data_IF_598131866312
#
_entry.id   IF_598131866312
#
_cell.length_a   1.000
_cell.length_b   1.000
_cell.length_c   1.000
_cell.angle_alpha   90.00
_cell.angle_beta   90.00
_cell.angle_gamma   90.00
#
_symmetry.space_group_name_H-M   'P 1'
#
loop_
_entity.id
_entity.type
_entity.pdbx_description
1 polymer ?
#
# COMPACT_ATOMS: atom_id res chain seq x y z
N UNK A 1 -18.65 26.17 49.83
CA UNK A 1 -17.91 25.74 48.83
C UNK A 1 -18.44 24.52 48.62
N UNK A 2 -19.03 23.94 47.13
CA UNK A 2 -18.84 22.37 47.19
C UNK A 2 -18.76 22.46 45.52
N UNK A 3 -17.10 22.25 45.18
CA UNK A 3 -16.99 21.92 43.52
C UNK A 3 -17.37 20.40 43.47
N UNK A 4 -18.31 20.27 42.64
CA UNK A 4 -18.87 18.59 42.32
C UNK A 4 -17.34 18.55 41.64
N UNK A 5 -16.26 17.30 42.06
CA UNK A 5 -15.25 16.73 41.64
C UNK A 5 -16.15 15.52 40.52
N UNK A 6 -16.40 15.23 39.60
CA UNK A 6 -17.11 14.24 39.39
C UNK A 6 -16.83 14.42 37.72
N UNK A 7 -15.31 14.98 37.38
CA UNK A 7 -15.13 14.65 36.06
C UNK A 7 -15.02 12.72 35.81
N UNK A 8 -15.73 11.93 34.54
CA UNK A 8 -15.55 10.96 34.45
C UNK A 8 -14.67 10.49 33.15
N UNK A 9 -12.89 9.80 33.44
CA UNK A 9 -12.53 9.65 32.55
C UNK A 9 -13.11 8.89 31.80
N UNK A 10 -13.40 9.54 30.27
CA UNK A 10 -13.60 8.64 29.31
C UNK A 10 -12.21 7.52 28.90
N UNK A 11 -12.40 6.15 28.96
CA UNK A 11 -11.00 5.33 28.40
C UNK A 11 -10.99 5.42 27.10
N UNK A 12 -10.62 5.87 26.12
CA UNK A 12 -10.45 5.90 24.84
C UNK A 12 -9.37 5.09 24.46
N UNK A 13 -9.71 3.78 24.78
CA UNK A 13 -8.70 2.72 24.16
C UNK A 13 -9.05 2.03 23.20
N UNK A 14 -9.45 1.73 22.59
CA UNK A 14 -10.05 1.17 21.50
C UNK A 14 -8.83 1.43 19.88
N UNK A 15 -8.02 0.22 19.41
CA UNK A 15 -7.38 0.57 18.31
C UNK A 15 -7.23 -0.67 16.98
N UNK A 16 -7.42 -0.39 16.08
CA UNK A 16 -7.29 -1.61 15.28
C UNK A 16 -6.13 -2.14 15.13
N UNK A 17 -6.03 -3.03 14.53
CA UNK A 17 -4.99 -4.17 14.58
C UNK A 17 -4.22 -3.48 13.06
N UNK A 18 -2.72 -3.70 13.20
CA UNK A 18 -2.28 -2.92 11.91
C UNK A 18 -2.50 -3.95 10.90
N UNK A 19 -3.32 -3.69 9.31
CA UNK A 19 -3.17 -4.34 8.60
C UNK A 19 -2.25 -4.83 7.51
N UNK A 20 -0.86 -4.56 7.96
CA UNK A 20 -0.14 -5.01 6.84
C UNK A 20 0.43 -4.63 5.40
N UNK A 21 -0.52 -3.41 5.36
CA UNK A 21 -0.01 -2.29 4.08
C UNK A 21 1.81 -1.91 3.61
N UNK A 22 1.48 -1.85 2.52
CA UNK A 22 3.35 -1.36 2.29
C UNK A 22 3.34 -2.06 1.38
N UNK A 23 4.86 -1.79 0.66
CA UNK A 23 5.73 -2.35 -0.80
C UNK A 23 5.99 -3.83 -0.11
N UNK A 24 5.53 -4.79 -1.07
CA UNK A 24 6.01 -6.24 -0.98
C UNK A 24 7.01 -6.43 -2.08
N UNK A 25 7.29 -6.03 -2.83
CA UNK A 25 8.35 -6.33 -3.84
C UNK A 25 8.96 -5.02 -4.28
N UNK A 26 10.32 -4.69 -3.93
CA UNK A 26 11.10 -4.03 -3.98
C UNK A 26 11.41 -3.29 -5.63
N UNK A 27 12.39 -2.82 -5.90
CA UNK A 27 12.50 -2.49 -7.34
C UNK A 27 14.00 -3.59 -7.04
N UNK A 28 14.59 -4.33 -8.65
CA UNK A 28 15.28 -4.91 -9.14
C UNK A 28 15.11 -6.27 -8.68
N UNK A 29 13.79 -6.47 -8.04
CA UNK A 29 13.35 -8.20 -7.83
C UNK A 29 12.50 -8.87 -8.93
N UNK A 30 13.03 -10.17 -9.01
CA UNK A 30 12.33 -10.50 -9.87
C UNK A 30 10.76 -11.57 -9.14
N UNK A 31 10.08 -11.15 -10.13
CA UNK A 31 8.46 -11.67 -9.82
C UNK A 31 8.25 -12.38 -10.40
N UNK A 32 6.86 -12.96 -10.36
CA UNK A 32 6.09 -14.05 -11.01
C UNK A 32 4.56 -13.18 -11.29
N UNK A 33 4.21 -13.75 -12.67
CA UNK A 33 2.52 -13.54 -12.44
C UNK A 33 2.47 -13.79 -11.51
N UNK A 34 1.20 -12.55 -11.20
CA UNK A 34 0.01 -12.71 -9.92
C UNK A 34 0.90 -12.62 -8.59
N UNK A 35 2.25 -12.37 -8.78
CA UNK A 35 2.64 -11.74 -6.91
C UNK A 35 2.22 -10.20 -6.38
N UNK A 36 1.64 -10.46 -5.48
CA UNK A 36 1.66 -9.01 -5.04
C UNK A 36 2.76 -8.27 -5.17
N UNK A 37 2.98 -7.05 -5.62
CA UNK A 37 3.87 -5.89 -4.96
C UNK A 37 3.76 -5.08 -4.44
N UNK A 38 2.62 -4.63 -4.11
CA UNK A 38 2.28 -3.44 -2.97
C UNK A 38 0.45 -3.47 -2.37
N UNK A 39 0.20 -3.72 -1.38
CA UNK A 39 -1.03 -3.43 -0.55
C UNK A 39 -1.03 -2.31 0.18
N UNK A 40 -2.04 -1.08 -0.56
CA UNK A 40 -2.20 -0.02 -0.15
C UNK A 40 -3.37 0.18 0.28
N UNK A 41 -4.21 1.25 0.72
CA UNK A 41 -5.74 2.36 1.06
C UNK A 41 -5.24 3.32 -0.29
N UNK A 42 -5.85 3.13 -1.42
CA UNK A 42 -6.03 4.40 -2.60
C UNK A 42 -4.91 3.96 -3.27
N UNK A 43 -4.52 4.72 -4.48
CA UNK A 43 -3.76 4.48 -5.07
C UNK A 43 -2.45 5.66 -5.16
N UNK A 44 -2.02 5.41 -3.89
CA UNK A 44 -0.51 6.02 -3.29
C UNK A 44 0.51 5.88 -4.64
N UNK A 45 0.29 4.62 -5.10
CA UNK A 45 1.31 4.18 -6.22
C UNK A 45 0.45 3.40 -7.30
N UNK A 46 0.90 4.04 -8.40
CA UNK A 46 0.03 3.79 -9.14
C UNK A 46 0.30 2.18 -10.55
N UNK A 47 -0.68 1.46 -11.04
CA UNK A 47 -0.17 0.77 -11.73
C UNK A 47 0.83 1.19 -13.07
N UNK A 48 1.85 0.81 -13.76
CA UNK A 48 2.54 0.93 -14.64
C UNK A 48 2.70 -0.36 -15.75
N UNK A 49 3.19 -0.78 -16.31
CA UNK A 49 3.38 -1.63 -17.44
C UNK A 49 3.88 -2.86 -17.05
N UNK A 50 2.43 -3.87 -16.95
CA UNK A 50 2.37 -5.18 -16.55
C UNK A 50 2.17 -5.17 -15.35
N UNK A 51 1.41 -4.48 -14.65
CA UNK A 51 0.89 -4.34 -13.35
C UNK A 51 -0.58 -4.06 -13.32
N UNK A 52 -1.20 -4.99 -12.96
CA UNK A 52 -2.73 -4.58 -12.56
C UNK A 52 -2.97 -4.03 -11.24
N UNK A 53 -4.26 -3.32 -10.83
CA UNK A 53 -5.14 -2.84 -9.99
C UNK A 53 -6.01 -4.17 -9.13
N UNK A 54 -6.18 -4.26 -7.86
CA UNK A 54 -7.31 -5.00 -7.70
C UNK A 54 -8.28 -4.18 -7.04
N UNK A 55 -9.79 -4.61 -6.71
CA UNK A 55 -10.48 -3.95 -6.26
C UNK A 55 -10.12 -3.23 -4.62
N UNK A 56 -9.37 -3.72 -4.18
CA UNK A 56 -8.60 -2.61 -3.03
C UNK A 56 -7.78 -2.06 -2.33
N UNK A 57 -6.99 -1.41 -4.34
CA UNK A 57 -6.20 -1.24 -4.88
C UNK A 57 -5.31 -1.39 -4.99
N UNK A 58 -4.63 -3.06 -4.04
CA UNK A 58 -3.41 -3.79 -4.19
C UNK A 58 -3.33 -4.03 -5.53
N UNK A 59 -1.63 -3.90 -5.63
CA UNK A 59 -1.09 -3.83 -6.84
C UNK A 59 -0.04 -5.16 -7.25
N UNK A 60 -0.51 -5.29 -8.47
CA UNK A 60 -0.30 -7.06 -8.06
C UNK A 60 0.88 -7.37 -10.02
N UNK A 61 1.60 -8.27 -10.28
CA UNK A 61 2.26 -8.16 -11.51
C UNK A 61 1.36 -9.37 -11.94
N UNK A 62 1.54 -8.80 -13.26
CA UNK A 62 0.67 -9.63 -14.77
C UNK A 62 1.85 -10.74 -15.48
N UNK A 63 2.95 -10.46 -15.32
CA UNK A 63 3.55 -10.74 -16.24
C UNK A 63 5.52 -11.58 -15.14
N UNK A 64 6.24 -12.67 -15.70
CA UNK A 64 6.99 -12.36 -14.86
C UNK A 64 8.12 -11.77 -15.42
N UNK A 65 8.93 -10.94 -14.43
CA UNK A 65 9.92 -10.37 -14.48
C UNK A 65 10.67 -9.59 -13.45
N UNK A 66 11.03 -8.62 -14.16
CA UNK A 66 11.90 -7.51 -13.24
C UNK A 66 10.76 -6.07 -12.43
N UNK A 67 10.85 -6.14 -10.83
CA UNK A 67 10.15 -5.00 -10.49
C UNK A 67 11.00 -3.31 -11.00
N UNK A 68 10.11 -2.53 -11.44
CA UNK A 68 10.74 -0.92 -11.44
C UNK A 68 9.89 -0.02 -11.05
N UNK A 69 10.13 1.21 -10.21
CA UNK A 69 9.50 2.02 -9.61
C UNK A 69 9.78 3.45 -10.32
N UNK A 70 9.07 3.86 -11.15
CA UNK A 70 9.30 5.07 -12.00
C UNK A 70 8.46 5.98 -11.31
N UNK A 71 8.66 7.58 -11.64
CA UNK A 71 7.61 8.96 -11.40
C UNK A 71 6.23 8.77 -12.55
N UNK A 72 5.46 8.67 -12.15
CA UNK A 72 4.21 9.07 -12.73
C UNK A 72 3.87 10.32 -13.37
N UNK A 73 3.44 11.33 -12.39
CA UNK A 73 3.55 12.81 -12.44
C UNK A 73 4.49 13.38 -11.44
N UNK A 74 4.41 14.62 -11.77
CA UNK A 74 5.87 15.59 -10.51
C UNK A 74 5.43 15.15 -9.14
N UNK A 75 4.70 14.20 -8.87
CA UNK A 75 3.92 14.07 -7.35
C UNK A 75 3.35 12.65 -7.12
N UNK A 76 3.79 11.85 -8.43
CA UNK A 76 2.91 10.67 -8.08
C UNK A 76 4.05 9.58 -8.76
N UNK A 77 3.89 8.32 -7.54
CA UNK A 77 4.75 7.30 -8.38
C UNK A 77 4.22 6.05 -9.21
N UNK A 78 4.74 5.35 -9.73
CA UNK A 78 3.92 4.17 -10.38
C UNK A 78 5.08 3.28 -10.25
N UNK A 79 4.26 1.83 -10.16
CA UNK A 79 5.57 0.37 -10.31
C UNK A 79 5.20 0.04 -11.86
N UNK A 80 6.19 -0.22 -12.55
CA UNK A 80 5.97 -1.46 -13.66
C UNK A 80 6.66 -2.45 -13.32
N UNK A 81 6.69 -3.42 -14.43
CA UNK A 81 7.38 -5.11 -14.69
C UNK A 81 8.13 -4.69 -15.50
N UNK A 82 8.81 -5.42 -15.90
CA UNK A 82 9.48 -5.29 -17.15
C UNK A 82 9.60 -6.87 -17.01
N UNK A 83 8.99 -7.37 -18.40
CA UNK A 83 9.55 -8.45 -18.38
C UNK A 83 11.08 -9.13 -18.93
N UNK A 84 11.47 -10.12 -18.57
CA UNK A 84 12.38 -10.87 -18.78
C UNK A 84 12.37 -11.80 -20.34
#
# INVERSE_FOLDING_TARGET
>A
MAQKKAGGSSRNGRDSAGQRFGVKKYSGEKVKAGNILIRQKGTQIHPGKNVGLGKDYTLFSRVDGTVTFEWFTKNRKKVSVLAD
#
